data_IF_370662739730
#
_entry.id   IF_370662739730
#
_cell.length_a   1.000
_cell.length_b   1.000
_cell.length_c   1.000
_cell.angle_alpha   90.00
_cell.angle_beta   90.00
_cell.angle_gamma   90.00
#
_symmetry.space_group_name_H-M   'P 1'
#
loop_
_entity.id
_entity.type
_entity.pdbx_description
1 polymer ?
#
# COMPACT_ATOMS: atom_id res chain seq x y z
N UNK A 1 2.50 24.39 11.59
CA UNK A 1 2.87 23.81 10.15
C UNK A 1 2.41 24.08 9.08
N UNK A 2 3.25 23.98 8.49
CA UNK A 2 3.36 24.37 6.97
C UNK A 2 2.50 22.91 6.38
N UNK A 3 1.62 23.88 5.09
CA UNK A 3 1.08 22.71 4.45
C UNK A 3 1.88 22.19 3.44
N UNK A 4 2.37 20.86 3.00
CA UNK A 4 2.86 20.43 2.06
C UNK A 4 2.00 20.53 1.04
N UNK A 5 2.00 20.93 -0.47
CA UNK A 5 1.57 21.10 -1.29
C UNK A 5 1.52 19.75 -2.08
N UNK A 6 1.81 19.31 -2.07
CA UNK A 6 2.28 17.55 -2.34
C UNK A 6 1.74 16.40 -1.55
N UNK A 7 1.50 16.64 -0.09
CA UNK A 7 0.33 16.17 0.52
C UNK A 7 -0.93 16.53 0.42
N UNK A 8 -1.02 17.93 0.52
CA UNK A 8 -2.73 18.28 -0.20
C UNK A 8 -3.20 17.48 -1.27
N UNK A 9 -2.15 17.57 -1.92
CA UNK A 9 -3.14 16.81 -3.70
C UNK A 9 -2.88 15.04 -3.69
N UNK A 10 -2.01 14.60 -2.36
CA UNK A 10 -1.92 13.19 -2.20
C UNK A 10 -3.26 12.78 -1.56
N UNK A 11 -3.60 13.89 -0.81
CA UNK A 11 -4.91 13.63 0.50
C UNK A 11 -5.95 13.85 -0.43
N UNK A 12 -5.84 14.58 -1.28
CA UNK A 12 -7.33 15.21 -2.23
C UNK A 12 -7.48 14.21 -3.51
N UNK A 13 -6.38 13.18 -4.37
CA UNK A 13 -6.54 12.19 -4.78
C UNK A 13 -7.41 10.82 -3.89
N UNK A 14 -6.73 10.43 -2.95
CA UNK A 14 -7.25 9.25 -1.94
C UNK A 14 -8.61 9.61 -1.58
N UNK A 15 -8.98 10.91 -1.45
CA UNK A 15 -10.32 11.18 -0.77
C UNK A 15 -11.49 11.04 -1.82
N UNK A 16 -10.95 11.74 -3.22
CA UNK A 16 -11.68 10.84 -4.74
C UNK A 16 -11.93 9.18 -4.64
N UNK A 17 -10.52 8.68 -4.54
CA UNK A 17 -10.40 7.65 -4.73
C UNK A 17 -11.77 7.06 -3.85
N UNK A 18 -11.64 7.34 -3.22
CA UNK A 18 -12.33 6.83 -1.47
C UNK A 18 -13.49 6.85 -1.96
N UNK A 19 -13.96 7.90 -2.35
CA UNK A 19 -15.28 8.74 -2.10
C UNK A 19 -16.01 7.30 -3.08
N UNK A 20 -15.09 7.33 -4.58
CA UNK A 20 -15.47 6.54 -5.64
C UNK A 20 -15.89 5.11 -4.87
N UNK A 21 -15.50 4.48 -4.22
CA UNK A 21 -15.76 3.44 -3.66
C UNK A 21 -16.42 3.29 -2.17
N UNK A 22 -17.08 4.72 -2.05
CA UNK A 22 -18.40 4.40 -0.71
C UNK A 22 -17.21 4.64 0.87
N UNK A 23 -16.29 4.84 0.63
CA UNK A 23 -15.20 4.76 1.65
C UNK A 23 -14.98 3.51 2.32
N UNK A 24 -15.14 2.66 1.79
CA UNK A 24 -14.76 1.31 1.71
C UNK A 24 -13.90 0.95 1.53
N UNK A 25 -12.71 0.14 2.64
CA UNK A 25 -11.67 -0.01 2.57
C UNK A 25 -11.67 -1.58 1.54
N UNK A 26 -12.45 -2.55 2.15
CA UNK A 26 -12.58 -3.68 0.83
C UNK A 26 -13.11 -3.66 -0.42
N UNK A 27 -13.69 -2.35 -0.56
CA UNK A 27 -14.02 -2.72 -2.02
C UNK A 27 -12.60 -1.57 -2.84
N UNK A 28 -11.97 -0.91 -2.77
CA UNK A 28 -11.09 -0.24 -2.80
C UNK A 28 -9.73 -1.45 -3.11
N UNK A 29 -9.45 -2.29 -1.97
CA UNK A 29 -8.01 -3.14 -1.97
C UNK A 29 -9.30 -4.36 -3.35
N UNK A 30 -10.38 -4.74 -3.25
CA UNK A 30 -10.72 -5.52 -4.45
C UNK A 30 -10.87 -5.06 -5.85
N UNK A 31 -11.23 -3.24 -5.97
CA UNK A 31 -11.26 -2.55 -7.34
C UNK A 31 -9.59 -2.69 -7.63
N UNK A 32 -8.70 -2.45 -7.18
CA UNK A 32 -7.46 -2.22 -7.18
C UNK A 32 -6.82 -3.77 -7.74
N UNK A 33 -7.22 -4.82 -7.43
CA UNK A 33 -6.67 -6.28 -7.50
C UNK A 33 -7.15 -6.44 -8.76
N UNK A 34 -8.17 -6.18 -9.08
CA UNK A 34 -9.11 -6.19 -10.76
C UNK A 34 -8.42 -5.43 -11.75
N UNK A 35 -8.19 -4.28 -11.05
CA UNK A 35 -6.67 -3.90 -12.09
C UNK A 35 -5.85 -4.33 -12.41
N UNK A 36 -5.13 -4.87 -11.05
CA UNK A 36 -3.82 -5.67 -11.30
C UNK A 36 -3.76 -6.37 -12.21
N UNK A 37 -3.13 -6.50 -13.38
CA UNK A 37 -2.41 -7.38 -14.33
C UNK A 37 -3.37 -6.95 -15.75
N UNK A 38 -4.47 -5.73 -15.58
CA UNK A 38 -4.85 -5.62 -17.02
C UNK A 38 -3.77 -4.67 -17.53
N UNK A 39 -2.70 -4.29 -17.47
CA UNK A 39 -1.40 -3.49 -17.65
C UNK A 39 -0.35 -4.51 -18.53
N UNK A 40 -1.08 -5.64 -18.36
CA UNK A 40 0.16 -6.72 -18.94
C UNK A 40 1.12 -7.38 -18.39
N UNK A 41 1.55 -6.84 -17.17
CA UNK A 41 2.76 -7.22 -16.15
C UNK A 41 1.85 -8.49 -15.30
N UNK A 42 2.96 -9.10 -15.14
CA UNK A 42 2.50 -10.55 -14.09
C UNK A 42 2.35 -9.96 -12.72
N UNK A 43 1.35 -10.68 -12.24
CA UNK A 43 1.10 -10.17 -10.83
C UNK A 43 2.09 -11.94 -10.43
N UNK A 44 2.50 -11.07 -9.23
CA UNK A 44 3.25 -12.29 -9.08
C UNK A 44 3.37 -12.15 -7.07
N UNK A 45 2.75 -13.56 -6.50
CA UNK A 45 3.06 -13.58 -4.93
C UNK A 45 4.38 -14.35 -4.30
N UNK A 46 5.09 -13.41 -3.91
CA UNK A 46 6.87 -13.78 -3.54
C UNK A 46 6.24 -14.03 -2.24
N UNK A 47 6.70 -15.09 -1.24
CA UNK A 47 6.47 -15.33 -0.25
C UNK A 47 7.76 -14.80 0.63
N UNK A 48 7.68 -14.39 2.44
CA UNK A 48 8.07 -13.49 2.65
C UNK A 48 9.42 -14.17 3.17
N UNK A 49 10.79 -13.20 2.53
CA UNK A 49 12.01 -14.13 2.91
C UNK A 49 12.21 -14.12 4.64
N UNK A 50 12.51 -15.06 5.04
CA UNK A 50 12.67 -15.20 6.84
C UNK A 50 14.08 -14.12 6.92
N UNK A 51 13.98 -13.43 8.14
CA UNK A 51 15.00 -12.55 8.10
C UNK A 51 15.80 -13.39 9.52
N UNK A 52 17.06 -13.65 9.28
CA UNK A 52 17.57 -14.13 10.57
C UNK A 52 17.64 -13.12 11.87
N UNK A 53 17.08 -14.10 12.93
CA UNK A 53 17.37 -13.48 14.01
C UNK A 53 18.59 -12.94 14.52
N UNK A 54 18.68 -11.58 14.90
CA UNK A 54 19.90 -11.11 15.37
C UNK A 54 20.20 -11.66 16.70
N UNK A 55 21.50 -12.41 16.52
CA UNK A 55 21.97 -12.83 17.84
C UNK A 55 22.43 -11.89 18.78
N UNK A 56 21.81 -11.78 19.98
CA UNK A 56 22.29 -10.97 20.93
C UNK A 56 23.26 -11.41 21.75
N UNK A 57 24.32 -10.67 21.45
CA UNK A 57 26.30 -10.55 21.83
C UNK A 57 25.26 -10.74 23.53
N UNK A 58 25.65 -11.92 24.14
CA UNK A 58 25.82 -11.62 25.65
C UNK A 58 26.96 -11.50 26.07
N UNK A 59 26.66 -9.87 26.54
CA UNK A 59 27.74 -9.40 27.73
C UNK A 59 28.51 -10.56 28.91
N UNK A 60 29.91 -10.77 28.18
CA UNK A 60 30.87 -11.00 29.62
C UNK A 60 31.43 -10.27 30.40
#
# INVERSE_FOLDING_TARGET
>A
MSKDPIVEEVRAIRAKIAAEHGNDLEAIIQALKQKEGADGRRVVNLAAKRVPKKQTRKAG
#
